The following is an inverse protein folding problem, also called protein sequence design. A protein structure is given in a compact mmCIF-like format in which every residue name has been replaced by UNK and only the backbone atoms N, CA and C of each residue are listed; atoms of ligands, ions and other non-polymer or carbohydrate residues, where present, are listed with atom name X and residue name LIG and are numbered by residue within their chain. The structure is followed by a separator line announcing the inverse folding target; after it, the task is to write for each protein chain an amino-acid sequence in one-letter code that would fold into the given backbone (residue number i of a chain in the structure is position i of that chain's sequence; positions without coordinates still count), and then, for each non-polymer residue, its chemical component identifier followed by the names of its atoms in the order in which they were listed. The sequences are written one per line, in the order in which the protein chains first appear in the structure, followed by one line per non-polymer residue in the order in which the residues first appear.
data_IF_834571108023
#
_entry.id   IF_834571108023
#
_cell.length_a   1.000
_cell.length_b   1.000
_cell.length_c   1.000
_cell.angle_alpha   90.00
_cell.angle_beta   90.00
_cell.angle_gamma   90.00
#
_symmetry.space_group_name_H-M   'P 1'
#
loop_
_entity.id
_entity.type
_entity.pdbx_description
1 polymer ?
#
# COMPACT_ATOMS: atom_id res chain seq x y z
N UNK A 1 -20.75 -11.32 -9.32
CA UNK A 1 -20.02 -10.16 -9.50
C UNK A 1 -18.50 -10.53 -8.55
N UNK A 2 -17.38 -10.66 -8.93
CA UNK A 2 -16.24 -11.01 -7.68
C UNK A 2 -16.31 -9.37 -6.64
N UNK A 3 -16.38 -10.39 -5.63
CA UNK A 3 -16.25 -9.00 -4.12
C UNK A 3 -15.29 -8.80 -3.97
N UNK A 4 -14.98 -6.94 -4.51
CA UNK A 4 -13.74 -6.24 -4.24
C UNK A 4 -13.83 -5.13 -3.20
N UNK A 5 -12.87 -5.44 -2.33
CA UNK A 5 -12.17 -4.37 -1.65
C UNK A 5 -11.78 -3.01 -1.80
N UNK A 6 -11.72 -2.40 -1.27
CA UNK A 6 -11.22 -0.59 -1.46
C UNK A 6 -10.14 -0.52 -0.33
N UNK A 7 -9.09 0.10 -0.75
CA UNK A 7 -8.06 0.75 0.17
C UNK A 7 -7.97 2.47 -0.38
N UNK A 8 -8.14 3.26 0.73
CA UNK A 8 -8.20 4.82 0.35
C UNK A 8 -6.73 4.94 0.69
N UNK A 9 -5.98 5.52 0.01
CA UNK A 9 -4.53 6.47 0.57
C UNK A 9 -5.09 8.31 0.44
N UNK A 10 -4.59 8.31 1.56
CA UNK A 10 -5.21 9.75 2.06
C UNK A 10 -2.86 10.61 1.51
N UNK A 11 -2.85 11.82 1.07
CA UNK A 11 -1.42 12.18 0.95
C UNK A 11 -1.46 13.54 1.75
N UNK A 12 -0.31 14.12 2.02
CA UNK A 12 -0.81 15.37 3.05
C UNK A 12 -0.78 16.53 2.24
N UNK A 13 -1.13 16.71 0.72
CA UNK A 13 -1.92 17.78 0.02
C UNK A 13 -3.26 17.48 0.24
N UNK A 14 -4.09 16.63 0.87
CA UNK A 14 -5.32 16.19 1.07
C UNK A 14 -5.99 15.70 -0.15
N UNK A 15 -5.09 15.30 -1.32
CA UNK A 15 -5.86 14.34 -2.68
C UNK A 15 -5.78 13.02 -1.95
N UNK A 16 -6.51 11.94 -2.41
CA UNK A 16 -6.76 11.03 -2.30
C UNK A 16 -6.41 9.74 -3.52
N UNK A 17 -6.12 9.04 -2.84
CA UNK A 17 -6.34 7.99 -4.43
C UNK A 17 -7.41 6.57 -3.83
N UNK A 18 -8.08 6.02 -4.58
CA UNK A 18 -8.38 4.57 -3.97
C UNK A 18 -7.71 3.68 -4.98
N UNK A 19 -7.63 2.64 -4.34
CA UNK A 19 -7.20 0.98 -4.70
C UNK A 19 -8.72 -0.10 -4.54
N UNK A 20 -8.70 -0.82 -6.05
CA UNK A 20 -9.49 -1.68 -5.67
C UNK A 20 -8.76 -2.77 -5.07
N UNK A 21 -9.32 -4.12 -4.71
CA UNK A 21 -8.22 -5.44 -4.45
C UNK A 21 -9.27 -6.24 -4.15
N UNK A 22 -8.47 -7.27 -4.05
CA UNK A 22 -9.37 -8.93 -4.17
C UNK A 22 -10.16 -8.82 -3.17
N UNK A 23 -11.84 -9.56 -2.81
CA UNK A 23 -12.26 -9.41 -1.78
C UNK A 23 -12.03 -10.41 -0.63
N UNK A 24 -10.81 -11.60 -1.41
CA UNK A 24 -10.11 -12.05 -0.44
C UNK A 24 -9.11 -11.44 0.40
N UNK A 25 -8.79 -10.27 -0.02
CA UNK A 25 -7.99 -9.64 0.91
C UNK A 25 -8.05 -9.68 2.45
N UNK A 26 -7.62 -9.71 3.15
CA UNK A 26 -7.59 -9.47 4.77
C UNK A 26 -6.95 -8.63 5.72
N UNK A 27 -5.95 -8.23 5.13
CA UNK A 27 -5.27 -7.53 5.93
C UNK A 27 -3.79 -6.64 4.98
N UNK A 28 -3.19 -5.33 5.44
CA UNK A 28 -2.34 -4.61 4.75
C UNK A 28 -1.13 -4.93 5.92
N UNK A 29 -0.13 -5.64 5.36
CA UNK A 29 0.66 -6.58 6.16
C UNK A 29 1.91 -4.96 6.56
N UNK A 30 2.29 -4.68 5.03
CA UNK A 30 3.42 -4.23 5.25
C UNK A 30 3.54 -2.90 4.14
N UNK A 31 4.61 -1.67 4.08
CA UNK A 31 4.74 -0.75 2.96
C UNK A 31 6.01 -0.54 2.72
N UNK A 32 6.27 -0.82 1.15
CA UNK A 32 8.13 -1.37 1.35
C UNK A 32 8.19 -0.52 0.10
N UNK A 33 9.38 -0.41 -0.70
CA UNK A 33 9.89 1.17 -1.51
C UNK A 33 10.47 0.22 -2.74
N UNK A 34 10.34 0.32 -3.91
CA UNK A 34 11.33 -0.13 -5.00
C UNK A 34 12.62 1.39 -5.59
N UNK A 35 11.46 2.06 -5.45
CA UNK A 35 12.32 3.42 -5.65
C UNK A 35 11.79 4.54 -5.08
N UNK A 36 12.43 5.77 -5.12
CA UNK A 36 11.96 7.11 -4.06
C UNK A 36 10.55 7.55 -4.49
N UNK A 37 9.79 7.44 -5.77
CA UNK A 37 8.66 8.12 -5.80
C UNK A 37 7.68 6.61 -5.59
N UNK A 38 7.68 5.44 -5.84
CA UNK A 38 6.97 4.31 -5.72
C UNK A 38 6.80 3.25 -4.68
N UNK A 39 6.19 3.34 -4.00
CA UNK A 39 5.97 1.75 -2.61
C UNK A 39 4.69 0.90 -3.10
N UNK A 40 4.49 0.15 -2.33
CA UNK A 40 4.03 -1.23 -2.85
C UNK A 40 3.60 -1.45 -0.98
N UNK A 41 2.31 -1.63 -1.42
CA UNK A 41 1.66 -2.23 -0.53
C UNK A 41 1.10 -3.69 -0.19
N UNK A 42 2.07 -4.28 0.81
CA UNK A 42 1.58 -6.22 0.96
C UNK A 42 0.44 -5.64 1.81
N UNK A 43 -0.45 -7.10 0.97
CA UNK A 43 -1.81 -7.57 0.75
C UNK A 43 -1.95 -9.18 1.36
N UNK A 44 -2.31 -9.57 2.70
CA UNK A 44 -2.22 -10.99 2.83
C UNK A 44 -3.46 -11.43 2.51
N UNK A 45 -3.93 -11.83 1.52
CA UNK A 45 -5.14 -12.87 1.29
C UNK A 45 -5.60 -13.88 2.42
N UNK A 46 -6.96 -14.06 2.13
CA UNK A 46 -7.60 -15.13 3.22
C UNK A 46 -6.58 -16.96 2.91
N UNK A 47 -6.42 -17.63 1.48
CA UNK A 47 -5.84 -18.43 1.52
C UNK A 47 -4.46 -18.18 1.98
N UNK A 48 -3.69 -17.24 2.72
CA UNK A 48 -2.25 -17.18 3.17
C UNK A 48 -1.39 -16.44 1.67
N UNK A 49 -1.82 -16.49 0.41
CA UNK A 49 -0.95 -15.64 -0.34
C UNK A 49 -1.16 -14.20 -0.63
N UNK A 50 -0.15 -13.41 -0.84
CA UNK A 50 -0.01 -12.46 -0.80
C UNK A 50 0.09 -11.44 -2.54
N UNK A 51 -0.83 -10.45 -1.92
CA UNK A 51 -0.84 -9.08 -3.31
C UNK A 51 -0.02 -7.96 -2.98
N UNK A 52 0.13 -7.56 -4.16
CA UNK A 52 0.44 -5.76 -3.91
C UNK A 52 -0.19 -4.70 -5.02
N UNK A 53 -0.46 -3.73 -4.49
CA UNK A 53 -0.70 -2.74 -4.78
C UNK A 53 0.41 -1.67 -4.72
N UNK A 54 0.53 -0.99 -5.74
CA UNK A 54 1.10 -0.03 -6.36
C UNK A 54 0.94 1.60 -5.75
N UNK A 55 1.77 2.14 -4.84
CA UNK A 55 0.93 3.58 -4.56
C UNK A 55 2.36 4.53 -4.88
N UNK A 56 1.75 6.09 -4.89
CA UNK A 56 2.80 7.05 -4.92
C UNK A 56 3.36 7.26 -3.33
N UNK A 57 4.99 7.80 -3.50
CA UNK A 57 5.45 8.28 -2.03
C UNK A 57 4.83 9.52 -2.19
N UNK A 58 4.77 9.63 -0.69
CA UNK A 58 4.43 11.25 -0.60
C UNK A 58 5.57 12.37 -0.98
N UNK A 59 5.75 13.64 -1.38
CA UNK A 59 5.90 14.62 -2.05
C UNK A 59 7.81 14.81 -1.15
N UNK A 60 7.55 15.13 0.39
CA UNK A 60 8.80 14.76 0.99
C UNK A 60 8.21 14.46 2.61
N UNK A 61 9.29 14.05 3.31
CA UNK A 61 8.80 14.31 4.87
C UNK A 61 7.82 13.83 5.76
N UNK A 62 6.63 13.76 4.78
CA UNK A 62 5.18 13.82 5.20
C UNK A 62 4.96 12.53 5.30
N UNK A 63 3.58 12.26 6.00
CA UNK A 63 3.06 10.67 5.94
C UNK A 63 2.22 10.39 5.19
N UNK A 64 1.67 9.62 4.56
CA UNK A 64 0.58 9.16 4.02
C UNK A 64 -0.50 8.37 4.95
N UNK A 65 -1.69 8.47 4.81
CA UNK A 65 -2.71 7.61 5.60
C UNK A 65 -3.17 6.83 5.14
N UNK A 66 -3.08 5.41 5.29
CA UNK A 66 -4.14 4.42 4.02
C UNK A 66 -4.94 3.46 4.91
N UNK A 67 -6.40 3.82 4.75
CA UNK A 67 -7.61 3.67 4.79
C UNK A 67 -7.88 2.09 4.49
N UNK A 68 -7.80 0.62 5.26
CA UNK A 68 -8.36 -0.86 4.69
C UNK A 68 -9.30 -0.51 4.82
N UNK A 69 -9.81 -1.33 4.33
CA UNK A 69 -11.45 -2.24 4.10
C UNK A 69 -12.08 -2.56 5.31
N UNK A 70 -11.31 -3.22 6.20
CA UNK A 70 -11.32 -3.79 7.54
C UNK A 70 -11.87 -2.23 8.43
N UNK A 71 -11.57 -1.23 8.22
CA UNK A 71 -11.21 0.37 8.63
C UNK A 71 -10.31 0.45 9.78
N UNK A 72 -9.55 -0.31 9.15
CA UNK A 72 -7.91 0.11 10.04
C UNK A 72 -7.47 1.09 9.23
N UNK A 73 -6.24 2.14 10.16
CA UNK A 73 -5.75 3.37 9.89
C UNK A 73 -4.31 3.18 9.63
N UNK A 74 -3.56 3.14 8.93
CA UNK A 74 -1.53 2.85 9.03
C UNK A 74 -1.41 4.37 8.40
N UNK A 75 -0.59 4.99 9.27
CA UNK A 75 -0.08 6.23 9.11
C UNK A 75 1.45 5.99 8.71
N UNK A 76 1.78 6.34 7.86
CA UNK A 76 3.30 5.71 7.13
C UNK A 76 4.10 6.69 6.47
N UNK A 77 5.35 6.66 7.54
CA UNK A 77 6.08 8.19 7.20
C UNK A 77 7.09 7.48 6.21
N UNK A 78 7.61 8.88 5.27
CA UNK A 78 8.51 8.15 4.16
C UNK A 78 9.84 7.35 4.22
N UNK A 79 10.64 8.12 5.95
CA UNK A 79 11.41 8.04 6.10
C UNK A 79 11.67 6.46 7.21
N UNK A 80 10.00 6.09 7.19
CA UNK A 80 9.97 4.53 7.81
C UNK A 80 9.80 3.28 7.06
N UNK A 81 9.87 3.63 5.42
CA UNK A 81 9.84 2.44 4.63
C UNK A 81 10.93 2.08 4.17
N UNK A 82 10.57 0.70 4.26
CA UNK A 82 11.91 -0.05 4.30
C UNK A 82 11.83 -0.11 2.67
N UNK A 83 13.00 0.18 2.10
CA UNK A 83 13.69 -0.26 0.93
C UNK A 83 13.73 -1.62 0.95
N UNK A 84 12.86 -2.63 0.11
CA UNK A 84 12.77 -4.18 -0.01
C UNK A 84 13.92 -4.21 -1.70
N UNK A 85 15.13 -5.55 -1.51
CA UNK A 85 15.48 -6.14 -2.38
C UNK A 85 14.98 -7.00 -3.43
N UNK A 86 13.65 -7.12 -2.50
CA UNK A 86 12.79 -8.09 -3.83
C UNK A 86 12.40 -7.76 -4.68
N UNK A 87 11.76 -6.70 -4.29
CA UNK A 87 10.89 -5.56 -5.49
C UNK A 87 11.37 -5.18 -6.98
N UNK A 88 12.83 -5.06 -6.23
CA UNK A 88 14.16 -4.30 -7.02
C UNK A 88 14.06 -5.76 -8.36
N UNK A 89 14.04 -6.26 -7.77
CA UNK A 89 14.47 -7.58 -9.19
C UNK A 89 12.65 -8.08 -9.90
N UNK A 90 11.88 -7.80 -9.41
CA UNK A 90 10.82 -7.76 -10.05
C UNK A 90 10.39 -6.58 -11.46
N UNK A 91 11.31 -5.43 -11.25
CA UNK A 91 11.15 -4.12 -12.61
C UNK A 91 11.98 -4.54 -13.33
N UNK A 92 13.41 -5.56 -13.31
CA UNK A 92 14.05 -5.74 -14.55
C UNK A 92 13.44 -5.84 -16.21
#
# INVERSE_FOLDING_TARGET
MREKHLIIVEYPDRSSMVYEVSGEAEAVEDVTSEVFELWNLKIRNKDGSHSWVRIYAPSRGDEIVVRTFDGEICRIKRNSVKKDELTRIWVK
#
